data_IF_045923923969
#
_entry.id   IF_045923923969
#
_cell.length_a   1.000
_cell.length_b   1.000
_cell.length_c   1.000
_cell.angle_alpha   90.00
_cell.angle_beta   90.00
_cell.angle_gamma   90.00
#
_symmetry.space_group_name_H-M   'P 1'
#
loop_
_entity.id
_entity.type
_entity.pdbx_description
1 polymer ?
#
# COMPACT_ATOMS: atom_id res chain seq x y z
N UNK A 1 -46.23 -43.62 -6.20
CA UNK A 1 -45.63 -43.54 -7.59
C UNK A 1 -44.39 -42.08 -7.01
N UNK A 2 -43.26 -43.12 -6.91
CA UNK A 2 -42.08 -42.65 -6.50
C UNK A 2 -41.67 -41.33 -7.68
N UNK A 3 -41.81 -40.08 -6.61
CA UNK A 3 -41.08 -38.86 -7.62
C UNK A 3 -39.71 -38.78 -7.65
N UNK A 4 -39.18 -39.50 -8.68
CA UNK A 4 -37.65 -39.54 -8.77
C UNK A 4 -37.05 -38.19 -9.02
N UNK A 5 -36.61 -37.53 -7.76
CA UNK A 5 -35.94 -36.35 -8.12
C UNK A 5 -34.68 -36.38 -8.52
N UNK A 6 -35.19 -35.80 -10.10
CA UNK A 6 -34.00 -35.12 -10.59
C UNK A 6 -32.93 -34.98 -10.43
N UNK A 7 -31.72 -35.28 -10.21
CA UNK A 7 -30.53 -34.80 -9.34
C UNK A 7 -29.84 -34.74 -10.69
N UNK A 8 -29.29 -32.90 -10.49
CA UNK A 8 -28.30 -32.87 -11.61
C UNK A 8 -26.95 -32.22 -10.84
N UNK A 9 -25.96 -33.25 -11.64
CA UNK A 9 -24.70 -33.25 -11.55
C UNK A 9 -24.16 -32.33 -12.13
N UNK A 10 -23.23 -31.37 -11.28
CA UNK A 10 -22.29 -30.09 -11.97
C UNK A 10 -21.34 -30.38 -11.23
N UNK A 11 -20.10 -29.61 -12.17
CA UNK A 11 -19.05 -29.48 -11.85
C UNK A 11 -18.62 -27.80 -11.35
N UNK A 12 -18.56 -27.56 -9.91
CA UNK A 12 -18.80 -26.09 -9.49
C UNK A 12 -17.11 -25.96 -8.93
N UNK A 13 -16.42 -24.98 -9.66
CA UNK A 13 -15.18 -24.52 -9.57
C UNK A 13 -14.33 -26.02 -9.39
N UNK A 14 -14.09 -27.01 -10.28
CA UNK A 14 -13.51 -27.94 -10.34
C UNK A 14 -13.81 -29.06 -8.99
N UNK A 15 -15.19 -28.56 -8.36
CA UNK A 15 -16.21 -29.82 -7.19
C UNK A 15 -17.05 -30.75 -8.14
N UNK A 16 -17.37 -31.56 -8.32
CA UNK A 16 -18.32 -32.30 -8.73
C UNK A 16 -19.29 -32.09 -7.13
N UNK A 17 -20.44 -31.40 -7.37
CA UNK A 17 -21.79 -31.89 -6.37
C UNK A 17 -23.36 -32.14 -7.08
N UNK A 18 -23.96 -32.72 -6.69
CA UNK A 18 -25.32 -32.95 -6.87
C UNK A 18 -26.21 -31.82 -6.55
N UNK A 19 -26.99 -31.26 -7.43
CA UNK A 19 -28.16 -30.15 -6.98
C UNK A 19 -29.54 -30.83 -7.29
N UNK A 20 -30.67 -30.56 -6.86
CA UNK A 20 -32.11 -30.83 -6.86
C UNK A 20 -32.56 -30.31 -8.90
N UNK A 21 -32.56 -30.47 -9.34
CA UNK A 21 -33.14 -30.24 -10.96
C UNK A 21 -35.32 -29.71 -11.24
N UNK A 22 -34.61 -29.02 -12.01
CA UNK A 22 -34.38 -28.36 -13.08
C UNK A 22 -33.59 -27.28 -12.49
N UNK A 23 -32.41 -26.81 -12.74
CA UNK A 23 -32.00 -25.61 -12.11
C UNK A 23 -31.10 -24.51 -13.23
N UNK A 24 -31.63 -23.43 -13.01
CA UNK A 24 -30.70 -22.41 -13.91
C UNK A 24 -29.60 -21.89 -13.00
N UNK A 25 -28.77 -20.90 -13.52
CA UNK A 25 -27.39 -20.21 -13.35
C UNK A 25 -28.26 -19.27 -11.86
N UNK A 26 -29.25 -18.89 -12.21
CA UNK A 26 -29.70 -18.12 -10.86
C UNK A 26 -29.84 -18.96 -9.68
N UNK A 27 -30.63 -19.40 -10.27
CA UNK A 27 -30.80 -21.07 -9.29
C UNK A 27 -29.98 -21.82 -8.16
N UNK A 28 -28.69 -22.07 -9.16
CA UNK A 28 -27.75 -22.26 -8.71
C UNK A 28 -27.19 -21.35 -7.48
N UNK A 29 -26.61 -20.11 -7.86
CA UNK A 29 -26.64 -19.21 -7.39
C UNK A 29 -27.41 -19.14 -5.89
N UNK A 30 -28.48 -18.94 -5.64
CA UNK A 30 -29.78 -19.01 -4.96
C UNK A 30 -29.08 -19.81 -3.51
N UNK A 31 -28.80 -21.35 -4.63
CA UNK A 31 -28.75 -22.82 -3.32
C UNK A 31 -27.31 -22.62 -2.89
N UNK A 32 -26.16 -21.93 -3.53
CA UNK A 32 -25.03 -21.44 -2.79
C UNK A 32 -25.11 -20.47 -2.23
N UNK A 33 -25.72 -19.16 -1.97
CA UNK A 33 -25.81 -18.45 -1.32
C UNK A 33 -24.98 -17.33 -1.76
N UNK A 34 -24.68 -16.91 -2.96
CA UNK A 34 -24.20 -16.08 -3.75
C UNK A 34 -24.85 -14.91 -4.16
N UNK A 35 -24.78 -14.04 -3.91
CA UNK A 35 -25.37 -12.77 -4.64
C UNK A 35 -25.10 -12.43 -6.12
N UNK A 36 -26.07 -12.39 -6.61
CA UNK A 36 -25.47 -12.51 -8.42
C UNK A 36 -25.42 -11.29 -8.76
N UNK A 37 -25.18 -10.53 -8.17
CA UNK A 37 -25.18 -9.11 -8.45
C UNK A 37 -23.32 -9.20 -8.30
N UNK A 38 -22.58 -9.59 -7.78
CA UNK A 38 -21.06 -9.36 -7.21
C UNK A 38 -20.52 -10.76 -7.82
N UNK A 39 -20.65 -11.96 -8.85
CA UNK A 39 -20.57 -12.65 -9.20
C UNK A 39 -19.98 -12.56 -10.73
N UNK A 40 -19.56 -13.00 -11.39
CA UNK A 40 -19.49 -13.74 -12.60
C UNK A 40 -19.36 -15.29 -12.77
N UNK A 41 -19.73 -15.71 -13.97
CA UNK A 41 -20.56 -17.03 -14.05
C UNK A 41 -20.11 -17.58 -15.56
N UNK A 42 -19.41 -18.65 -15.41
CA UNK A 42 -18.78 -19.45 -17.11
C UNK A 42 -19.24 -21.09 -17.33
N UNK A 43 -19.78 -21.29 -17.70
CA UNK A 43 -20.30 -21.94 -18.58
C UNK A 43 -19.88 -22.72 -19.50
N UNK A 44 -19.17 -24.12 -19.47
CA UNK A 44 -18.73 -24.82 -20.43
C UNK A 44 -17.91 -24.45 -21.56
N UNK A 45 -16.61 -23.57 -20.77
CA UNK A 45 -15.57 -22.09 -21.21
C UNK A 45 -16.33 -21.00 -21.49
N UNK A 46 -17.93 -20.96 -21.72
CA UNK A 46 -18.55 -19.63 -22.30
C UNK A 46 -19.66 -18.73 -21.28
N UNK A 47 -18.76 -17.19 -21.18
CA UNK A 47 -19.22 -16.77 -20.35
C UNK A 47 -20.86 -16.50 -20.50
N UNK A 48 -21.92 -16.92 -19.45
CA UNK A 48 -22.96 -16.85 -19.03
C UNK A 48 -23.56 -14.80 -19.17
N UNK A 49 -23.87 -14.21 -19.43
CA UNK A 49 -23.94 -12.39 -18.80
C UNK A 49 -25.14 -12.39 -18.04
N UNK A 50 -24.97 -11.53 -16.85
CA UNK A 50 -26.20 -11.56 -15.92
C UNK A 50 -27.25 -11.31 -16.14
N UNK A 51 -28.07 -10.78 -17.54
CA UNK A 51 -28.92 -11.06 -18.14
C UNK A 51 -29.57 -12.53 -18.51
N UNK A 52 -28.95 -12.94 -18.78
CA UNK A 52 -28.83 -14.63 -19.20
C UNK A 52 -29.03 -15.47 -17.66
N UNK A 53 -28.65 -15.13 -16.62
CA UNK A 53 -28.96 -16.01 -15.31
C UNK A 53 -30.04 -16.75 -15.12
N UNK A 54 -31.14 -16.33 -15.25
CA UNK A 54 -32.91 -16.43 -15.34
C UNK A 54 -33.22 -17.39 -16.19
N UNK A 55 -32.40 -17.41 -17.66
CA UNK A 55 -33.02 -18.04 -18.60
C UNK A 55 -32.05 -19.40 -18.62
N UNK A 56 -30.50 -19.49 -18.64
CA UNK A 56 -29.73 -20.17 -18.78
C UNK A 56 -29.88 -21.90 -17.97
N UNK A 57 -30.60 -22.75 -18.23
CA UNK A 57 -30.83 -23.97 -17.60
C UNK A 57 -29.53 -24.60 -17.94
N UNK A 58 -29.26 -25.23 -16.83
CA UNK A 58 -28.36 -26.22 -16.49
C UNK A 58 -28.87 -27.16 -17.08
N UNK A 59 -27.62 -28.56 -17.43
CA UNK A 59 -27.74 -29.73 -17.86
C UNK A 59 -26.73 -30.68 -17.12
N UNK A 60 -27.53 -31.90 -16.71
CA UNK A 60 -26.44 -33.19 -15.88
C UNK A 60 -24.26 -32.80 -16.78
N UNK A 61 -23.88 -32.68 -15.76
CA UNK A 61 -22.63 -32.67 -16.65
C UNK A 61 -21.60 -31.46 -17.02
N UNK A 62 -22.58 -30.15 -16.89
CA UNK A 62 -22.04 -29.03 -16.53
C UNK A 62 -21.22 -28.35 -15.92
N UNK A 63 -19.72 -28.34 -16.75
CA UNK A 63 -18.89 -26.93 -16.17
C UNK A 63 -19.23 -25.64 -15.30
N UNK A 64 -19.33 -25.52 -14.35
CA UNK A 64 -19.32 -24.11 -13.79
C UNK A 64 -18.36 -23.43 -13.39
N UNK A 65 -17.92 -22.40 -13.77
CA UNK A 65 -17.02 -21.44 -12.99
C UNK A 65 -17.51 -20.38 -12.36
N UNK A 66 -17.41 -20.33 -11.10
CA UNK A 66 -17.96 -18.76 -10.47
C UNK A 66 -16.87 -18.18 -9.77
N UNK A 67 -16.49 -16.90 -10.05
CA UNK A 67 -15.92 -16.17 -9.89
C UNK A 67 -16.21 -14.88 -9.30
N UNK A 68 -15.75 -14.08 -8.45
CA UNK A 68 -16.65 -12.93 -7.54
C UNK A 68 -14.70 -12.03 -7.37
N UNK A 69 -15.02 -10.85 -7.42
CA UNK A 69 -13.64 -10.01 -6.60
C UNK A 69 -13.68 -10.02 -5.46
N UNK A 70 -12.74 -10.74 -4.81
CA UNK A 70 -12.21 -10.30 -3.73
C UNK A 70 -11.48 -9.30 -3.42
N UNK A 71 -11.52 -8.39 -2.85
CA UNK A 71 -10.72 -7.61 -2.20
C UNK A 71 -8.81 -8.21 -1.91
N UNK A 72 -8.22 -8.10 -2.82
CA UNK A 72 -6.59 -8.95 -2.69
C UNK A 72 -5.84 -8.46 -1.32
N UNK A 73 -6.38 -9.54 -0.04
CA UNK A 73 -6.02 -9.73 1.14
C UNK A 73 -6.84 -11.17 2.21
N UNK A 74 -5.87 -11.88 2.20
CA UNK A 74 -6.53 -12.72 3.37
C UNK A 74 -6.72 -12.55 4.29
N UNK A 75 -8.19 -12.35 4.44
CA UNK A 75 -9.19 -12.14 5.68
C UNK A 75 -8.36 -13.22 6.50
N UNK A 76 -7.44 -13.75 7.05
CA UNK A 76 -6.87 -14.41 8.57
C UNK A 76 -7.89 -13.19 9.25
N UNK A 77 -8.19 -14.21 10.86
CA UNK A 77 -8.74 -13.45 11.77
C UNK A 77 -8.22 -12.42 12.45
N UNK A 78 -8.83 -11.51 12.70
CA UNK A 78 -8.63 -10.26 12.98
C UNK A 78 -7.82 -9.99 14.39
N UNK A 79 -6.54 -10.97 14.36
CA UNK A 79 -5.25 -10.07 14.47
C UNK A 79 -5.22 -8.68 13.62
N UNK A 80 -4.78 -7.35 14.48
CA UNK A 80 -4.18 -6.13 14.30
C UNK A 80 -3.60 -6.50 12.76
N UNK A 81 -4.06 -5.93 11.73
CA UNK A 81 -3.30 -6.30 10.35
C UNK A 81 -1.69 -4.76 10.80
N UNK A 82 -0.58 -5.39 11.63
CA UNK A 82 -0.10 -4.20 11.95
C UNK A 82 1.64 -4.79 11.12
N UNK A 83 2.38 -3.26 11.07
CA UNK A 83 4.07 -3.90 10.46
C UNK A 83 4.40 -2.37 11.38
N UNK A 84 5.84 -3.08 11.12
CA UNK A 84 6.41 -2.68 12.17
C UNK A 84 7.84 -1.93 11.23
N UNK A 85 8.61 -0.61 11.80
CA UNK A 85 9.80 -0.04 11.38
C UNK A 85 10.32 0.73 12.42
N UNK A 86 11.70 0.65 12.43
CA UNK A 86 12.66 1.51 13.77
C UNK A 86 11.53 1.28 14.60
N UNK A 87 11.65 0.19 15.48
CA UNK A 87 10.63 -0.59 16.70
C UNK A 87 9.25 0.22 16.93
N UNK A 88 8.67 1.13 15.96
CA UNK A 88 7.28 1.02 15.60
C UNK A 88 6.26 0.77 14.97
N UNK A 89 5.33 0.18 15.71
CA UNK A 89 4.33 -0.63 14.93
C UNK A 89 2.79 0.44 14.86
N UNK A 90 2.59 0.66 13.57
CA UNK A 90 1.97 0.80 12.18
C UNK A 90 0.59 0.17 11.63
N UNK A 91 -0.77 0.62 11.36
CA UNK A 91 -1.87 -0.02 10.62
C UNK A 91 -1.70 0.25 9.02
N UNK A 92 -1.86 1.54 9.02
CA UNK A 92 -1.44 2.14 7.29
C UNK A 92 0.09 1.50 7.18
N UNK A 93 -0.04 1.40 5.56
CA UNK A 93 1.12 0.79 5.00
C UNK A 93 1.53 2.05 4.01
N UNK A 94 0.53 3.11 4.19
CA UNK A 94 0.52 4.33 3.22
C UNK A 94 1.51 5.00 3.99
N UNK A 95 2.35 5.21 3.01
CA UNK A 95 3.10 7.16 3.77
C UNK A 95 2.46 8.20 2.65
N UNK A 96 2.22 8.89 2.96
CA UNK A 96 1.72 9.94 2.23
C UNK A 96 3.07 11.29 2.20
N UNK A 97 3.41 12.15 1.41
CA UNK A 97 3.90 13.29 0.78
C UNK A 97 3.11 14.25 1.45
N UNK A 98 4.13 15.94 1.49
CA UNK A 98 3.23 17.15 1.90
C UNK A 98 3.27 17.71 0.73
N UNK A 99 3.87 17.79 -0.02
CA UNK A 99 4.92 19.05 -1.20
C UNK A 99 3.56 19.01 -2.62
N UNK A 100 2.89 18.67 -2.53
CA UNK A 100 2.05 18.80 -3.87
C UNK A 100 0.73 19.03 -4.07
N UNK A 101 -0.09 19.44 -2.49
CA UNK A 101 -1.17 20.17 -2.22
C UNK A 101 -1.57 21.59 -2.34
N UNK A 102 -2.14 22.31 -3.09
CA UNK A 102 -2.58 23.70 -2.84
C UNK A 102 -2.98 24.54 -1.49
N UNK A 103 -2.86 23.99 -0.78
CA UNK A 103 -2.55 24.59 0.52
C UNK A 103 -2.60 23.35 1.84
N UNK A 104 -2.60 24.49 2.44
CA UNK A 104 -2.44 23.33 4.04
C UNK A 104 -3.53 22.53 4.45
N UNK A 105 -4.51 23.25 4.28
CA UNK A 105 -6.19 22.89 4.42
C UNK A 105 -6.27 21.13 3.07
N UNK A 106 -5.88 21.87 2.29
CA UNK A 106 -6.06 20.08 1.58
C UNK A 106 -5.26 19.19 2.25
N UNK A 107 -3.76 19.87 2.34
CA UNK A 107 -2.70 18.45 2.29
C UNK A 107 -3.58 17.63 4.03
N UNK A 108 -3.39 18.51 4.92
CA UNK A 108 -4.90 18.24 6.14
C UNK A 108 -5.65 17.10 5.94
N UNK A 109 -6.62 17.64 4.98
CA UNK A 109 -7.53 16.99 4.76
C UNK A 109 -7.49 15.41 3.87
N UNK A 110 -6.69 14.99 2.97
CA UNK A 110 -5.72 14.26 2.39
C UNK A 110 -5.44 13.58 3.23
N UNK A 111 -4.45 13.79 3.87
CA UNK A 111 -3.56 13.19 5.34
C UNK A 111 -4.97 12.25 6.16
N UNK A 112 -5.18 12.95 6.73
CA UNK A 112 -6.93 12.71 7.55
C UNK A 112 -6.91 11.35 6.78
N UNK A 113 -7.60 11.49 5.50
CA UNK A 113 -8.74 10.77 4.84
C UNK A 113 -7.89 9.58 4.03
N UNK A 114 -6.75 9.71 4.06
CA UNK A 114 -6.15 8.48 3.14
C UNK A 114 -5.64 7.48 4.77
N UNK A 115 -5.53 7.57 5.71
CA UNK A 115 -5.49 6.98 6.85
C UNK A 115 -3.83 6.61 7.39
N UNK A 116 -3.20 7.52 6.27
CA UNK A 116 -1.48 7.53 6.88
C UNK A 116 -1.35 7.98 7.99
N UNK A 117 -0.40 6.91 8.80
CA UNK A 117 0.04 7.29 10.09
C UNK A 117 1.52 7.68 9.85
N UNK A 118 2.21 8.17 8.45
CA UNK A 118 3.22 8.37 8.62
C UNK A 118 3.66 9.53 7.51
N UNK A 119 3.73 10.35 7.43
CA UNK A 119 4.17 11.74 6.94
C UNK A 119 5.23 12.04 6.38
N UNK A 120 5.92 11.85 5.06
CA UNK A 120 6.96 12.69 4.52
C UNK A 120 6.97 14.22 5.02
N UNK A 121 8.24 14.26 5.24
CA UNK A 121 8.13 16.40 5.37
C UNK A 121 9.79 16.81 4.82
N UNK A 122 9.47 17.66 3.92
CA UNK A 122 10.72 18.31 4.18
C UNK A 122 11.26 19.55 5.09
N UNK A 123 12.79 18.94 5.07
CA UNK A 123 13.47 20.23 5.84
C UNK A 123 13.56 21.38 4.94
N UNK A 124 12.77 22.66 5.39
CA UNK A 124 12.90 23.75 4.72
C UNK A 124 12.99 24.63 5.64
N UNK A 125 13.82 26.28 4.81
CA UNK A 125 14.20 27.29 5.40
C UNK A 125 13.20 28.07 5.52
N UNK A 126 12.82 28.65 7.10
CA UNK A 126 12.21 29.50 7.56
C UNK A 126 11.47 30.53 6.88
N UNK A 127 10.52 31.58 6.18
CA UNK A 127 10.12 32.37 5.61
C UNK A 127 10.55 33.65 6.46
N UNK A 128 11.95 34.24 6.38
CA UNK A 128 12.26 35.19 7.33
C UNK A 128 11.16 36.65 7.22
N UNK A 129 10.61 36.79 6.02
CA UNK A 129 9.47 37.83 5.38
C UNK A 129 7.90 38.22 6.22
N UNK A 130 7.43 36.58 6.25
CA UNK A 130 6.79 36.54 7.21
C UNK A 130 6.61 35.55 8.47
N UNK A 131 7.06 35.33 8.97
CA UNK A 131 7.38 34.73 10.55
C UNK A 131 6.13 34.33 11.30
N UNK A 132 4.67 34.90 10.95
CA UNK A 132 3.48 34.30 11.39
C UNK A 132 3.00 33.35 10.28
N UNK A 133 3.20 33.51 9.08
CA UNK A 133 2.67 32.75 8.14
C UNK A 133 2.46 31.07 8.98
N UNK A 134 0.90 30.15 8.35
CA UNK A 134 1.07 29.02 8.75
C UNK A 134 1.89 27.60 8.55
N UNK A 135 2.29 27.35 9.46
CA UNK A 135 3.71 25.93 9.58
C UNK A 135 2.77 24.71 9.45
N UNK A 136 2.88 23.45 8.49
CA UNK A 136 2.65 22.58 8.72
C UNK A 136 2.09 21.53 9.70
N UNK A 137 2.94 21.84 10.62
CA UNK A 137 2.60 21.27 12.40
C UNK A 137 1.09 21.97 12.78
N UNK A 138 0.83 22.75 12.07
CA UNK A 138 -0.67 23.59 12.49
C UNK A 138 -1.81 22.60 12.50
N UNK A 139 -1.53 22.75 11.15
CA UNK A 139 -2.27 21.85 10.37
C UNK A 139 -2.49 19.76 10.72
N UNK A 140 -1.34 19.91 10.81
CA UNK A 140 -0.72 18.18 10.72
C UNK A 140 0.02 17.63 12.00
N UNK A 141 -0.78 17.68 13.35
CA UNK A 141 0.04 17.87 14.43
C UNK A 141 1.31 16.51 14.62
N UNK A 142 2.50 16.63 14.72
CA UNK A 142 3.57 15.80 15.36
C UNK A 142 2.92 14.72 16.19
N UNK A 143 2.10 14.88 17.21
CA UNK A 143 1.44 14.29 18.30
C UNK A 143 0.14 13.34 17.75
N UNK A 144 -0.37 13.59 16.60
CA UNK A 144 -0.65 12.73 15.36
C UNK A 144 -0.33 11.48 14.44
N UNK A 145 0.71 12.34 14.04
CA UNK A 145 1.26 11.67 12.70
C UNK A 145 2.80 11.50 12.94
N UNK A 146 3.38 10.30 12.73
CA UNK A 146 4.93 10.31 12.63
C UNK A 146 5.57 11.18 11.20
N UNK A 147 6.37 11.94 11.92
CA UNK A 147 7.14 12.64 10.79
C UNK A 147 8.20 11.98 10.61
N UNK A 148 8.35 12.15 9.07
CA UNK A 148 9.61 11.16 8.27
C UNK A 148 9.96 12.55 7.76
N UNK A 149 11.09 12.99 7.89
CA UNK A 149 11.96 14.34 7.61
C UNK A 149 12.81 13.22 6.37
N UNK A 150 13.02 14.43 4.94
CA UNK A 150 13.40 13.64 4.19
C UNK A 150 14.20 14.86 3.28
N UNK A 151 15.73 13.83 2.70
CA UNK A 151 16.52 15.36 2.54
C UNK A 151 16.07 15.22 0.36
N UNK A 152 15.00 14.97 0.09
CA UNK A 152 14.77 15.50 -1.51
C UNK A 152 15.27 16.46 -1.59
N UNK A 153 15.97 16.58 -3.05
CA UNK A 153 17.23 17.24 -3.52
C UNK A 153 17.86 18.11 -3.34
N UNK A 154 18.68 17.20 -2.49
CA UNK A 154 20.19 17.13 -1.72
C UNK A 154 20.80 16.13 -3.19
N UNK A 155 21.87 16.51 -3.62
CA UNK A 155 23.32 15.92 -4.20
C UNK A 155 24.50 15.63 -3.82
N UNK A 156 24.31 15.61 -2.32
CA UNK A 156 25.95 15.32 -2.18
C UNK A 156 25.36 14.74 -0.56
N UNK A 157 26.20 13.58 -0.27
CA UNK A 157 25.89 12.73 1.34
C UNK A 157 26.10 13.97 2.31
N UNK A 158 27.02 15.48 2.08
CA UNK A 158 27.30 16.29 3.08
C UNK A 158 25.60 17.02 3.46
N UNK A 159 25.33 17.76 2.12
CA UNK A 159 23.86 18.58 2.27
C UNK A 159 23.27 17.28 3.02
N UNK A 160 22.94 15.67 2.55
CA UNK A 160 21.77 14.87 2.96
C UNK A 160 21.86 15.23 4.48
N UNK A 161 23.05 14.73 5.13
CA UNK A 161 23.89 14.28 6.46
C UNK A 161 23.45 15.99 6.91
N UNK A 162 24.04 17.06 6.80
CA UNK A 162 23.49 18.23 6.80
C UNK A 162 21.61 18.81 7.77
N UNK A 163 21.18 18.47 6.64
CA UNK A 163 19.81 18.59 6.35
C UNK A 163 19.13 17.53 7.55
N UNK A 164 19.10 16.49 7.41
CA UNK A 164 19.16 15.99 8.64
C UNK A 164 18.97 15.79 10.21
N UNK A 165 20.56 16.53 9.98
CA UNK A 165 21.14 16.76 11.29
C UNK A 165 20.46 18.19 11.74
N UNK A 166 20.06 18.75 11.07
CA UNK A 166 18.88 20.20 10.83
C UNK A 166 17.46 19.74 11.67
N UNK A 167 16.99 18.50 10.90
CA UNK A 167 15.77 18.24 11.32
C UNK A 167 15.81 17.59 12.30
N UNK A 168 16.77 17.05 12.73
CA UNK A 168 17.01 16.41 14.53
C UNK A 168 17.08 17.72 15.64
N UNK A 169 17.39 18.53 15.20
CA UNK A 169 17.43 19.58 16.31
C UNK A 169 16.80 20.76 16.36
N UNK A 170 15.46 20.67 14.78
CA UNK A 170 14.52 21.41 14.99
C UNK A 170 12.96 20.43 15.55
N UNK A 171 13.07 19.11 15.50
CA UNK A 171 12.06 18.46 16.13
C UNK A 171 11.50 17.31 16.63
N UNK A 172 13.66 16.84 16.99
CA UNK A 172 13.96 15.84 17.95
C UNK A 172 13.38 14.35 16.51
N UNK A 173 13.98 14.74 15.79
CA UNK A 173 13.41 13.95 14.70
C UNK A 173 14.36 12.52 14.42
N UNK A 174 14.99 11.52 14.99
CA UNK A 174 15.69 10.32 14.39
C UNK A 174 15.00 9.69 13.56
N UNK A 175 13.84 9.12 12.71
CA UNK A 175 13.37 8.23 12.34
C UNK A 175 13.24 9.11 10.86
N UNK A 176 14.33 9.05 9.30
CA UNK A 176 14.52 9.64 8.42
C UNK A 176 14.23 9.16 7.16
N UNK A 177 13.88 9.95 6.24
CA UNK A 177 13.86 9.26 4.52
C UNK A 177 15.33 9.91 4.00
N UNK A 178 16.20 9.42 3.61
CA UNK A 178 17.80 9.46 3.04
C UNK A 178 17.05 9.25 1.98
N UNK A 179 17.75 10.65 0.94
CA UNK A 179 17.47 10.62 -0.73
C UNK A 179 18.67 10.99 -0.71
N UNK A 180 19.56 10.83 -1.87
CA UNK A 180 20.61 11.35 -2.44
C UNK A 180 20.30 11.64 -3.85
N UNK A 181 19.90 12.35 -4.55
CA UNK A 181 20.06 12.32 -5.77
C UNK A 181 21.19 12.67 -7.20
N UNK A 182 21.01 11.75 -8.30
CA UNK A 182 21.87 11.73 -9.23
C UNK A 182 21.77 13.18 -10.20
N UNK A 183 22.38 13.46 -11.32
CA UNK A 183 22.04 14.40 -11.61
C UNK A 183 20.74 14.91 -12.24
N UNK A 184 20.44 16.03 -11.94
CA UNK A 184 18.95 16.45 -12.99
C UNK A 184 18.47 16.06 -14.11
N UNK A 185 17.51 15.71 -14.89
CA UNK A 185 16.57 15.62 -14.73
C UNK A 185 15.95 14.14 -14.05
N UNK A 186 16.74 12.75 -13.52
CA UNK A 186 16.33 11.63 -13.59
C UNK A 186 15.72 11.14 -12.38
N UNK A 187 16.09 11.95 -11.03
CA UNK A 187 15.53 11.66 -9.79
C UNK A 187 16.27 10.28 -9.54
N UNK A 188 16.86 9.44 -10.41
CA UNK A 188 17.48 8.48 -9.41
C UNK A 188 18.78 8.80 -8.80
N UNK A 189 18.44 7.27 -7.87
CA UNK A 189 19.41 7.69 -6.67
C UNK A 189 20.86 7.96 -7.08
N UNK A 190 21.94 8.58 -6.40
CA UNK A 190 23.34 8.34 -6.38
C UNK A 190 23.83 7.53 -5.26
N UNK A 191 23.59 6.01 -5.04
CA UNK A 191 24.24 5.34 -4.94
C UNK A 191 25.62 5.16 -3.69
N UNK A 192 26.79 5.89 -4.75
CA UNK A 192 27.90 6.19 -3.83
C UNK A 192 27.65 7.38 -2.39
N UNK A 193 26.87 8.23 -3.05
CA UNK A 193 26.82 9.30 -2.01
C UNK A 193 25.89 8.79 -1.02
N UNK A 194 24.88 8.42 -1.47
CA UNK A 194 24.17 7.56 -0.48
C UNK A 194 24.37 6.48 0.59
N UNK A 195 25.33 5.49 0.09
CA UNK A 195 26.19 5.16 1.26
C UNK A 195 27.11 5.82 2.15
N UNK A 196 27.50 6.61 1.39
CA UNK A 196 28.73 7.74 2.70
C UNK A 196 27.70 8.35 3.38
N UNK A 197 26.43 8.76 2.94
CA UNK A 197 25.32 9.57 3.73
C UNK A 197 24.83 8.42 5.13
N UNK A 198 24.21 7.29 4.69
CA UNK A 198 23.64 6.14 5.51
C UNK A 198 24.85 6.06 6.81
N UNK A 199 25.99 5.66 6.28
CA UNK A 199 27.10 5.13 7.03
C UNK A 199 27.47 6.38 8.32
N UNK A 200 26.89 8.16 7.79
CA UNK A 200 27.27 8.93 8.45
C UNK A 200 26.21 8.97 9.68
N UNK A 201 24.87 8.98 9.28
CA UNK A 201 24.06 9.08 9.79
C UNK A 201 23.67 7.92 10.86
N UNK A 202 23.53 6.87 10.38
CA UNK A 202 23.68 5.15 11.25
C UNK A 202 25.07 5.56 12.55
N UNK A 203 25.75 6.01 11.98
CA UNK A 203 27.02 6.40 13.66
C UNK A 203 26.29 7.38 14.17
N UNK A 204 25.65 8.16 13.37
CA UNK A 204 24.98 9.62 14.17
C UNK A 204 23.68 9.31 15.16
N UNK A 205 23.33 7.87 14.79
CA UNK A 205 22.08 7.33 15.87
C UNK A 205 20.90 7.51 15.39
N UNK A 206 20.71 7.96 13.76
CA UNK A 206 19.53 8.09 13.26
C UNK A 206 18.93 6.54 12.57
N UNK A 207 17.74 6.50 12.91
CA UNK A 207 16.49 5.20 11.57
C UNK A 207 16.59 5.55 10.43
N UNK A 208 17.36 5.24 9.94
CA UNK A 208 17.30 5.71 8.33
C UNK A 208 16.76 4.85 7.11
N UNK A 209 15.65 5.27 6.54
CA UNK A 209 14.74 4.80 5.47
C UNK A 209 15.41 5.34 4.57
N UNK A 210 15.57 4.51 3.73
CA UNK A 210 16.95 4.60 2.31
C UNK A 210 16.24 4.50 0.93
N UNK A 211 15.59 5.57 0.36
CA UNK A 211 15.75 5.55 -1.24
C UNK A 211 16.86 5.13 -2.56
N UNK A 212 16.27 4.24 -2.76
CA UNK A 212 17.94 3.17 -3.46
C UNK A 212 17.21 2.41 -4.94
N UNK A 213 17.83 2.03 -5.60
CA UNK A 213 17.90 1.67 -6.92
C UNK A 213 17.21 0.48 -6.53
N UNK A 214 16.36 -0.34 -7.72
CA UNK A 214 15.76 -1.37 -7.43
C UNK A 214 16.91 -2.90 -7.24
N UNK A 215 17.63 -2.60 -7.22
CA UNK A 215 18.63 -3.99 -7.13
C UNK A 215 19.01 -4.59 -5.42
N UNK A 216 18.48 -5.66 -5.45
CA UNK A 216 18.28 -6.67 -4.74
C UNK A 216 20.21 -6.56 -3.37
N UNK A 217 20.69 -6.36 -4.42
CA UNK A 217 21.99 -6.99 -4.12
C UNK A 217 22.70 -5.83 -3.44
N UNK A 218 22.46 -4.30 -4.01
CA UNK A 218 22.57 -3.27 -3.45
C UNK A 218 21.93 -2.59 -2.11
N UNK A 219 20.46 -3.49 -2.39
CA UNK A 219 19.27 -2.95 -0.43
C UNK A 219 20.29 -3.93 0.10
N UNK A 220 20.55 -5.43 0.01
CA UNK A 220 20.95 -6.14 1.09
C UNK A 220 22.28 -5.38 1.66
N UNK A 221 22.98 -4.31 1.14
CA UNK A 221 24.23 -4.30 1.54
C UNK A 221 23.60 -2.87 2.29
N UNK A 222 22.51 -1.58 1.68
CA UNK A 222 22.13 -0.73 2.40
C UNK A 222 21.43 -1.41 4.08
N UNK A 223 20.81 -2.42 3.91
CA UNK A 223 20.29 -3.60 5.25
C UNK A 223 21.64 -3.73 6.35
N UNK A 224 22.73 -4.23 5.76
CA UNK A 224 23.95 -4.57 6.68
C UNK A 224 24.59 -3.23 6.98
N UNK A 225 24.16 -2.44 6.86
CA UNK A 225 24.65 -1.14 7.09
C UNK A 225 24.47 -0.37 8.01
N UNK A 226 22.81 -1.26 8.21
CA UNK A 226 22.18 -0.53 9.32
C UNK A 226 20.75 0.50 8.89
N UNK A 227 20.46 0.35 7.28
CA UNK A 227 19.60 0.87 7.42
C UNK A 227 18.00 0.18 7.59
N UNK A 228 17.32 0.95 8.43
CA UNK A 228 15.73 0.31 9.37
C UNK A 228 15.02 -0.07 8.11
N UNK A 229 14.79 0.52 7.16
CA UNK A 229 14.10 0.20 5.47
C UNK A 229 14.91 0.62 4.54
N UNK A 230 14.08 -0.40 3.51
CA UNK A 230 14.71 0.13 2.04
C UNK A 230 13.52 0.57 0.98
N UNK A 231 13.69 1.46 0.35
CA UNK A 231 12.53 2.07 -0.45
C UNK A 231 12.78 2.20 -1.56
N UNK A 232 12.86 1.37 -2.48
CA UNK A 232 13.09 0.95 -3.97
C UNK A 232 12.41 2.12 -4.77
N UNK A 233 13.14 2.06 -5.64
CA UNK A 233 12.98 3.44 -6.75
C UNK A 233 11.58 2.48 -7.85
#
# INVERSE_FOLDING_TARGET
>A
MDATTDSLRLSVNGETRAFPGPLTVAGLLAVLGLDRRKVAVERNLEIVPKSGFDSTVLADGDRIEIVHFIGGGDHASAAEDTWSVAGRSFRSRLIVGTGRYKDLDETAAAIAASGAEIVTVAVRRVNLSDPSAPMLQDYVPPSRYTYLPNTAGCHTAEDAIRTLRLAREAGGWNLVKLEVLGPPPTLYPDMQETHRALDALVKDGFQVMVYCVDDPVAAKRLEEQGAVAIMPL
#
